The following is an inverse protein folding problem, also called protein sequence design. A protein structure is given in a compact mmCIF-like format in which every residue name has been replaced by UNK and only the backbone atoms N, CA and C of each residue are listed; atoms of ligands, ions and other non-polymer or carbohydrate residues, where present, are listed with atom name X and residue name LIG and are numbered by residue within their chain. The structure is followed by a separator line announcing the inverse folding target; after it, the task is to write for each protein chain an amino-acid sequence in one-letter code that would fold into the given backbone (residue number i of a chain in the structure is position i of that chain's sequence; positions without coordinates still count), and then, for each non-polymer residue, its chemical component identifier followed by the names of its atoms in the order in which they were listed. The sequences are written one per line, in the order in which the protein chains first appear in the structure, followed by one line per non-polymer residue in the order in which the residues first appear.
data_IF_796491883008
#
_entry.id   IF_796491883008
#
_cell.length_a   1.000
_cell.length_b   1.000
_cell.length_c   1.000
_cell.angle_alpha   90.00
_cell.angle_beta   90.00
_cell.angle_gamma   90.00
#
_symmetry.space_group_name_H-M   'P 1'
#
loop_
_entity.id
_entity.type
_entity.pdbx_description
1 polymer ?
#
# COMPACT_ATOMS: atom_id res chain seq x y z
N UNK A 1 -50.51 -24.27 -20.70
CA UNK A 1 -50.31 -23.82 -19.68
C UNK A 1 -48.58 -23.77 -19.52
N UNK A 2 -47.62 -24.73 -20.67
CA UNK A 2 -46.05 -24.48 -20.86
C UNK A 2 -45.81 -23.15 -21.07
N UNK A 3 -46.68 -22.13 -21.67
CA UNK A 3 -46.05 -20.81 -22.32
C UNK A 3 -46.29 -19.65 -21.15
N UNK A 4 -47.17 -19.92 -20.32
CA UNK A 4 -46.92 -19.31 -18.25
C UNK A 4 -46.06 -19.46 -17.32
N UNK A 5 -45.60 -20.83 -17.47
CA UNK A 5 -44.30 -20.81 -17.01
C UNK A 5 -43.49 -20.52 -17.22
N UNK A 6 -42.85 -20.31 -18.64
CA UNK A 6 -41.67 -19.96 -19.38
C UNK A 6 -41.78 -18.62 -19.60
N UNK A 7 -43.03 -18.06 -19.16
CA UNK A 7 -43.06 -16.04 -18.96
C UNK A 7 -42.55 -15.82 -17.32
N UNK A 8 -42.73 -16.85 -16.69
CA UNK A 8 -42.44 -16.61 -15.18
C UNK A 8 -40.87 -16.72 -14.79
N UNK A 9 -40.61 -17.86 -15.76
CA UNK A 9 -38.87 -18.27 -15.77
C UNK A 9 -38.06 -17.24 -16.15
N UNK A 10 -38.82 -16.41 -16.89
CA UNK A 10 -37.87 -15.43 -17.95
C UNK A 10 -38.29 -13.81 -16.73
N UNK A 11 -39.30 -13.64 -16.14
CA UNK A 11 -39.19 -12.65 -15.41
C UNK A 11 -38.31 -13.34 -14.08
N UNK A 12 -38.34 -14.11 -13.48
CA UNK A 12 -37.87 -14.35 -12.41
C UNK A 12 -36.10 -14.17 -12.53
N UNK A 13 -35.65 -14.45 -13.96
CA UNK A 13 -34.42 -14.27 -14.70
C UNK A 13 -33.94 -12.71 -14.51
N UNK A 14 -34.74 -12.03 -14.83
CA UNK A 14 -34.75 -10.71 -14.99
C UNK A 14 -34.40 -10.06 -13.46
N UNK A 15 -34.55 -10.40 -12.34
CA UNK A 15 -34.47 -10.12 -11.33
C UNK A 15 -33.50 -10.13 -10.40
N UNK A 16 -32.48 -10.95 -11.40
CA UNK A 16 -31.36 -11.49 -10.44
C UNK A 16 -29.88 -10.33 -10.37
N UNK A 17 -30.21 -9.43 -10.57
CA UNK A 17 -29.52 -8.04 -11.00
C UNK A 17 -29.50 -7.43 -10.34
N UNK A 18 -28.91 -8.00 -8.70
CA UNK A 18 -28.92 -6.95 -7.62
C UNK A 18 -26.92 -6.20 -7.78
N UNK A 19 -27.11 -5.17 -7.93
CA UNK A 19 -26.14 -4.43 -7.82
C UNK A 19 -25.59 -4.04 -6.86
N UNK A 20 -25.19 -4.99 -6.16
CA UNK A 20 -24.43 -4.43 -4.51
C UNK A 20 -23.23 -4.23 -5.46
N UNK A 21 -23.06 -3.02 -4.90
CA UNK A 21 -21.73 -2.18 -5.49
C UNK A 21 -20.85 -2.88 -4.54
N UNK A 22 -19.81 -3.74 -5.60
CA UNK A 22 -18.72 -4.30 -5.17
C UNK A 22 -17.90 -3.27 -4.42
N UNK A 23 -17.69 -3.63 -3.01
CA UNK A 23 -16.48 -2.73 -2.45
C UNK A 23 -15.23 -2.38 -3.22
N UNK A 24 -15.32 -1.29 -3.48
CA UNK A 24 -14.40 -0.25 -4.30
C UNK A 24 -12.77 -0.82 -4.08
N UNK A 25 -12.18 -1.95 -5.02
CA UNK A 25 -11.29 -2.66 -4.54
C UNK A 25 -10.35 -1.73 -3.42
N UNK A 26 -10.01 -1.78 -2.74
CA UNK A 26 -8.73 -1.51 -1.99
C UNK A 26 -7.82 -1.13 -2.45
N UNK A 27 -6.95 -0.05 -3.24
CA UNK A 27 -5.89 0.03 -4.42
C UNK A 27 -5.12 -0.92 -3.84
N UNK A 28 -4.17 -1.39 -5.10
CA UNK A 28 -2.95 -2.29 -4.58
C UNK A 28 -2.08 -2.08 -3.33
N UNK A 29 -2.01 -3.05 -2.66
CA UNK A 29 -1.47 -3.26 -1.45
C UNK A 29 -2.56 -1.77 -0.22
N UNK A 30 -3.34 -1.48 -0.70
CA UNK A 30 -3.75 -0.82 0.29
C UNK A 30 -3.69 0.88 0.03
N UNK A 31 -2.95 1.18 -1.65
CA UNK A 31 -2.44 2.37 -1.61
C UNK A 31 -3.85 3.08 -1.65
N UNK A 32 -4.43 4.23 -2.08
CA UNK A 32 -5.35 4.84 -2.44
C UNK A 32 -6.95 4.75 -1.34
N UNK A 33 -6.58 3.73 -0.41
CA UNK A 33 -7.60 3.78 0.94
C UNK A 33 -7.19 4.82 1.64
N UNK A 34 -7.73 5.38 2.15
CA UNK A 34 -7.77 6.38 3.58
C UNK A 34 -6.75 6.05 4.68
N UNK A 35 -5.83 6.94 4.83
CA UNK A 35 -4.85 6.50 6.20
C UNK A 35 -4.80 6.65 7.03
N UNK A 36 -6.43 6.38 7.61
CA UNK A 36 -6.75 7.08 9.28
C UNK A 36 -5.92 7.13 10.02
N UNK A 37 -5.53 7.47 10.80
CA UNK A 37 -4.72 8.03 12.13
C UNK A 37 -3.31 8.15 11.67
N UNK A 38 -2.39 8.18 10.60
CA UNK A 38 -1.43 8.27 9.36
C UNK A 38 -1.43 10.08 9.26
N UNK A 39 -0.10 10.51 9.68
CA UNK A 39 -0.08 11.87 8.88
C UNK A 39 0.14 11.72 7.52
N UNK A 40 -0.57 13.04 6.94
CA UNK A 40 -0.97 13.66 5.77
C UNK A 40 0.66 13.81 5.20
N UNK A 41 1.40 13.90 3.86
CA UNK A 41 2.13 14.69 3.37
C UNK A 41 1.53 16.05 2.80
N UNK A 42 2.23 17.30 3.30
CA UNK A 42 1.80 18.51 3.08
C UNK A 42 2.56 18.75 1.60
N UNK A 43 2.30 19.60 0.51
CA UNK A 43 3.60 20.35 0.01
C UNK A 43 3.80 21.75 0.55
N UNK A 44 5.06 21.92 0.77
CA UNK A 44 6.14 22.84 1.17
C UNK A 44 6.26 22.40 2.87
N UNK A 45 6.23 21.27 2.88
CA UNK A 45 6.75 20.94 4.46
C UNK A 45 8.07 20.94 4.40
N UNK A 46 8.93 21.78 5.20
CA UNK A 46 10.27 21.85 5.35
C UNK A 46 10.77 20.42 5.28
N UNK A 47 12.13 19.95 4.87
CA UNK A 47 13.24 19.22 5.65
C UNK A 47 13.94 19.69 6.21
N UNK A 48 14.81 18.98 7.38
CA UNK A 48 15.13 19.49 8.44
C UNK A 48 16.60 17.78 8.47
N UNK A 49 17.59 18.12 7.99
CA UNK A 49 18.97 17.33 7.91
C UNK A 49 19.63 17.46 8.95
N UNK A 50 20.00 16.29 9.29
CA UNK A 50 19.68 14.83 9.13
C UNK A 50 18.64 14.16 9.54
N UNK A 51 17.99 14.68 10.42
CA UNK A 51 17.04 14.03 11.04
C UNK A 51 15.97 13.20 10.19
N UNK A 52 15.82 14.27 8.51
CA UNK A 52 14.70 13.66 7.94
C UNK A 52 15.48 12.48 6.69
N UNK A 53 17.08 11.89 6.79
CA UNK A 53 17.26 10.85 6.49
C UNK A 53 16.28 9.36 7.23
N UNK A 54 16.45 9.58 8.62
CA UNK A 54 15.82 8.71 9.34
C UNK A 54 14.14 8.11 9.19
N UNK A 55 13.98 7.64 9.80
CA UNK A 55 11.97 7.22 9.87
C UNK A 55 11.29 8.04 10.35
N UNK A 56 10.13 8.19 9.21
CA UNK A 56 9.01 8.77 10.50
C UNK A 56 7.60 8.05 10.58
N UNK A 57 7.74 7.50 11.35
CA UNK A 57 6.97 6.45 12.06
C UNK A 57 5.18 6.81 11.61
N UNK A 58 5.13 7.83 12.07
CA UNK A 58 3.88 8.67 11.66
C UNK A 58 3.29 8.70 10.41
N UNK A 59 3.85 8.43 9.20
CA UNK A 59 3.65 8.38 8.14
C UNK A 59 3.22 6.51 7.47
N UNK A 60 2.33 6.32 6.95
CA UNK A 60 1.98 5.21 6.64
C UNK A 60 2.92 4.17 5.63
N UNK A 61 3.84 5.07 4.66
CA UNK A 61 4.57 4.19 3.77
C UNK A 61 5.72 5.12 3.67
N UNK A 62 7.01 4.40 3.60
CA UNK A 62 8.12 5.13 3.61
C UNK A 62 8.99 4.29 2.43
N UNK A 63 10.17 4.80 2.09
CA UNK A 63 11.15 3.99 1.37
C UNK A 63 12.38 4.43 1.35
N UNK A 64 13.16 4.02 1.35
CA UNK A 64 14.62 4.54 0.65
C UNK A 64 15.39 4.23 -0.07
N UNK A 65 16.48 4.31 -0.81
CA UNK A 65 16.58 4.14 -1.82
C UNK A 65 18.45 4.81 -2.07
N UNK A 66 19.16 3.70 -2.47
CA UNK A 66 20.58 4.52 -3.10
C UNK A 66 21.04 4.00 -4.52
N UNK A 67 21.06 4.47 -5.05
CA UNK A 67 21.75 4.52 -6.45
C UNK A 67 23.22 5.24 -6.71
N UNK A 68 23.93 4.00 -6.76
CA UNK A 68 25.22 4.19 -6.88
C UNK A 68 26.33 4.05 -8.51
N UNK A 69 26.43 4.54 -9.27
CA UNK A 69 27.62 4.29 -10.41
C UNK A 69 29.16 4.53 -9.74
N UNK A 70 29.51 3.23 -9.64
CA UNK A 70 30.94 2.96 -9.58
C UNK A 70 31.79 2.84 -10.87
N UNK A 71 32.86 2.94 -10.42
CA UNK A 71 34.00 2.81 -11.78
C UNK A 71 35.05 2.03 -10.98
N UNK A 72 35.56 1.13 -11.25
CA UNK A 72 36.60 0.09 -10.44
C UNK A 72 38.16 0.39 -11.08
N UNK A 73 39.06 0.00 -10.33
CA UNK A 73 40.58 0.28 -10.66
C UNK A 73 40.89 0.33 -12.11
N UNK A 74 39.80 -0.63 -12.88
CA UNK A 74 40.33 -0.94 -14.71
C UNK A 74 39.71 -0.08 -15.40
N UNK A 75 38.60 0.57 -14.73
CA UNK A 75 37.48 1.86 -15.49
C UNK A 75 36.47 1.09 -15.91
N UNK A 76 36.23 -0.10 -15.52
CA UNK A 76 34.64 -0.93 -15.30
C UNK A 76 33.68 -0.09 -15.05
N UNK A 77 32.51 0.24 -15.45
CA UNK A 77 31.58 0.93 -14.76
C UNK A 77 30.39 -0.25 -14.30
N UNK A 78 30.09 -0.32 -13.12
CA UNK A 78 28.75 -0.44 -12.17
C UNK A 78 28.08 0.13 -12.04
N UNK A 79 26.75 -0.18 -12.04
CA UNK A 79 25.73 0.14 -11.43
C UNK A 79 25.42 -0.57 -10.07
N UNK A 80 24.78 0.10 -9.07
CA UNK A 80 24.18 -0.17 -7.80
C UNK A 80 23.13 -0.32 -7.85
N UNK A 81 21.81 -0.72 -6.78
CA UNK A 81 21.13 0.19 -6.42
C UNK A 81 20.34 -0.58 -5.37
N UNK A 82 19.84 0.02 -4.27
CA UNK A 82 19.10 -0.73 -3.05
C UNK A 82 17.86 0.09 -2.37
N UNK A 83 16.94 -0.69 -2.38
CA UNK A 83 15.56 -0.27 -1.89
C UNK A 83 15.52 -1.13 -0.63
N UNK A 84 14.77 -0.13 0.67
CA UNK A 84 14.10 -0.77 1.98
C UNK A 84 12.77 0.31 1.47
N UNK A 85 11.61 -0.40 1.53
CA UNK A 85 10.44 -0.06 1.39
C UNK A 85 9.96 -0.86 2.88
N UNK A 86 8.75 0.21 3.88
CA UNK A 86 8.16 0.22 4.91
C UNK A 86 6.69 0.73 4.88
N UNK A 87 5.86 -0.46 5.16
CA UNK A 87 4.50 -0.01 5.23
C UNK A 87 4.12 -0.53 6.42
N UNK A 88 3.46 0.63 7.50
CA UNK A 88 2.91 0.34 8.69
C UNK A 88 1.11 0.12 8.09
N UNK A 89 1.09 -0.90 8.86
CA UNK A 89 -0.38 -1.78 9.02
C UNK A 89 -1.48 -1.34 9.75
N UNK A 90 -1.09 -1.06 11.02
CA UNK A 90 -1.72 0.37 12.01
C UNK A 90 -1.02 1.44 12.09
N UNK A 91 -1.58 2.50 12.86
CA UNK A 91 -0.61 3.84 13.37
C UNK A 91 0.08 3.52 14.99
N UNK A 92 1.11 3.78 15.08
CA UNK A 92 2.20 3.47 16.11
C UNK A 92 1.44 3.53 17.54
N UNK A 93 0.46 4.30 17.62
CA UNK A 93 -0.82 4.84 18.91
C UNK A 93 -1.67 4.01 18.89
N UNK A 94 -1.66 2.89 17.91
CA UNK A 94 -2.92 2.13 18.12
C UNK A 94 -2.95 0.99 19.13
N UNK A 95 -3.54 0.22 19.99
CA UNK A 95 -3.47 -0.67 20.55
C UNK A 95 -3.75 -2.07 19.76
N UNK A 96 -3.69 -1.72 18.88
CA UNK A 96 -3.65 -3.30 18.04
C UNK A 96 -2.00 -3.63 17.82
N UNK A 97 -0.93 -3.05 18.07
CA UNK A 97 0.44 -3.14 18.28
C UNK A 97 1.07 -4.00 19.54
N UNK A 98 0.06 -5.42 19.47
CA UNK A 98 1.12 -6.82 19.76
C UNK A 98 2.06 -7.13 19.91
N UNK A 99 2.96 -7.38 20.80
CA UNK A 99 4.47 -8.18 20.94
C UNK A 99 4.14 -9.35 20.18
N UNK A 100 5.41 -9.34 19.56
CA UNK A 100 5.53 -10.86 18.76
C UNK A 100 5.60 -10.91 17.23
N UNK A 101 5.09 -11.99 16.84
CA UNK A 101 4.83 -12.35 15.27
C UNK A 101 3.69 -11.05 14.41
N UNK A 102 3.12 -10.44 15.41
CA UNK A 102 2.43 -9.86 14.75
C UNK A 102 3.22 -8.60 14.85
N UNK A 103 3.70 -7.88 13.96
CA UNK A 103 4.46 -6.98 13.05
C UNK A 103 3.43 -5.52 13.12
N UNK A 104 3.23 -4.43 13.36
CA UNK A 104 2.49 -3.54 12.66
C UNK A 104 3.17 -2.62 11.30
N UNK A 105 4.24 -3.54 11.19
CA UNK A 105 5.16 -2.80 10.15
C UNK A 105 5.71 -4.02 9.31
N UNK A 106 5.32 -3.95 8.00
CA UNK A 106 6.03 -4.51 6.75
C UNK A 106 7.20 -4.00 6.31
N UNK A 107 8.18 -4.47 6.16
CA UNK A 107 9.36 -4.12 5.66
C UNK A 107 10.16 -5.61 4.56
N UNK A 108 10.42 -4.50 3.08
CA UNK A 108 10.44 -5.33 2.21
C UNK A 108 11.79 -4.41 1.40
N UNK A 109 12.96 -5.19 1.42
CA UNK A 109 14.28 -4.76 1.11
C UNK A 109 14.77 -5.58 -0.11
N UNK A 110 15.09 -4.82 -1.30
CA UNK A 110 16.05 -5.68 -2.39
C UNK A 110 16.97 -4.64 -3.22
N UNK A 111 18.18 -5.34 -3.36
CA UNK A 111 19.61 -4.80 -4.28
C UNK A 111 19.17 -5.51 -5.77
#
# INVERSE_FOLDING_TARGET
MMLRWLVVLVLTALLGCDSTEAPVPAGFAGLGSEAQGFSTVTRGQPLVFPDDFGAHPDYRIEWWYVTANLTDESGEQWGAQWTLFRQAMAPQNSSEVEAGWQSAQVWLGHA
#
